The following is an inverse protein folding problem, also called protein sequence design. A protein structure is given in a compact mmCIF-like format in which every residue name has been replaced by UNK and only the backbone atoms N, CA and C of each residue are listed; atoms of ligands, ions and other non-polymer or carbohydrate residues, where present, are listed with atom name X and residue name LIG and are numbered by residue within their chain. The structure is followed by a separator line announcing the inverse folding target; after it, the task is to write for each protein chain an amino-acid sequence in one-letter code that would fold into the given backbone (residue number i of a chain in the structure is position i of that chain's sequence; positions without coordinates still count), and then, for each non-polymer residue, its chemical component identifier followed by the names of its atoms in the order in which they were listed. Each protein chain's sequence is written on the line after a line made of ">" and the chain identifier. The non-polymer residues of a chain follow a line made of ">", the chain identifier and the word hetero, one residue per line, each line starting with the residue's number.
data_IF_534071918640
#
_entry.id   IF_534071918640
#
_cell.length_a   1.000
_cell.length_b   1.000
_cell.length_c   1.000
_cell.angle_alpha   90.00
_cell.angle_beta   90.00
_cell.angle_gamma   90.00
#
_symmetry.space_group_name_H-M   'P 1'
#
loop_
_entity.id
_entity.type
_entity.pdbx_description
1 polymer ?
#
# COMPACT_ATOMS: atom_id res chain seq x y z
N UNK A 1 -14.47 1.23 -20.99
CA UNK A 1 -13.36 -0.12 -21.12
C UNK A 1 -12.21 0.10 -20.28
N UNK A 2 -12.58 -0.65 -19.27
CA UNK A 2 -11.55 -0.63 -17.92
C UNK A 2 -10.56 -1.50 -18.76
N UNK A 3 -8.73 -0.28 -18.19
CA UNK A 3 -8.03 -0.64 -18.99
C UNK A 3 -7.33 -1.44 -17.82
N UNK A 4 -8.31 -1.98 -17.18
CA UNK A 4 -7.41 -2.97 -15.68
C UNK A 4 -7.71 -4.71 -16.34
N UNK A 5 -6.91 -5.60 -16.70
CA UNK A 5 -7.13 -6.99 -16.36
C UNK A 5 -7.82 -6.81 -14.66
N UNK A 6 -9.18 -7.73 -14.65
CA UNK A 6 -9.41 -8.46 -13.48
C UNK A 6 -8.66 -9.12 -12.63
N UNK A 7 -8.05 -7.76 -11.03
CA UNK A 7 -7.46 -9.04 -10.51
C UNK A 7 -8.32 -10.16 -10.38
N UNK A 8 -7.42 -11.44 -10.33
CA UNK A 8 -8.48 -12.47 -9.48
C UNK A 8 -7.64 -13.25 -8.57
N UNK A 9 -8.08 -13.38 -7.32
CA UNK A 9 -7.57 -13.44 -6.13
C UNK A 9 -7.01 -15.58 -6.02
N UNK A 10 -8.21 -16.06 -6.86
CA UNK A 10 -8.18 -17.13 -6.97
C UNK A 10 -7.26 -17.72 -7.61
N UNK A 11 -6.54 -18.98 -7.88
CA UNK A 11 -5.24 -19.33 -8.30
C UNK A 11 -6.12 -20.13 -8.95
N UNK A 12 -5.63 -20.17 -10.68
CA UNK A 12 -6.11 -21.87 -11.60
C UNK A 12 -5.80 -23.08 -10.93
N UNK A 13 -6.71 -23.88 -11.08
CA UNK A 13 -6.71 -24.73 -10.38
C UNK A 13 -5.74 -25.54 -10.71
N UNK A 14 -5.53 -25.66 -11.69
CA UNK A 14 -4.13 -26.72 -13.31
C UNK A 14 -3.10 -25.99 -12.47
N UNK A 15 -2.78 -25.03 -11.87
CA UNK A 15 -1.33 -24.81 -11.06
C UNK A 15 -1.13 -24.88 -9.93
N UNK A 16 -2.01 -26.12 -9.36
CA UNK A 16 -1.83 -26.28 -7.70
C UNK A 16 -1.85 -27.40 -7.74
N UNK A 17 -0.81 -27.63 -6.80
CA UNK A 17 -0.47 -29.08 -6.12
C UNK A 17 -0.90 -29.18 -4.59
N UNK A 18 -1.67 -29.80 -4.26
CA UNK A 18 -1.79 -29.85 -2.81
C UNK A 18 -1.06 -31.15 -2.32
N UNK A 19 -0.42 -31.30 -1.26
CA UNK A 19 0.11 -32.47 -0.48
C UNK A 19 -0.11 -32.11 1.33
N UNK A 20 -1.59 -32.65 1.45
CA UNK A 20 -1.92 -33.29 2.59
C UNK A 20 -2.35 -31.36 3.54
N UNK A 21 -1.34 -31.07 4.02
CA UNK A 21 -1.57 -29.69 4.69
C UNK A 21 -0.89 -28.55 4.02
N UNK A 22 -0.24 -28.76 3.00
CA UNK A 22 0.82 -28.11 2.21
C UNK A 22 0.05 -27.87 1.31
N UNK A 23 0.24 -26.48 0.30
CA UNK A 23 -0.45 -26.44 -1.06
C UNK A 23 0.89 -25.95 -2.03
N UNK A 24 1.13 -25.77 -2.72
CA UNK A 24 2.02 -25.11 -3.77
C UNK A 24 0.96 -24.89 -4.63
N UNK A 25 1.38 -23.10 -5.39
CA UNK A 25 0.61 -22.62 -6.52
C UNK A 25 2.03 -22.74 -7.62
N UNK A 26 1.80 -22.86 -9.02
CA UNK A 26 3.02 -22.63 -9.84
C UNK A 26 2.86 -21.31 -11.06
N UNK A 27 3.10 -20.28 -9.95
CA UNK A 27 2.26 -18.91 -10.98
C UNK A 27 3.68 -18.24 -12.18
N UNK A 28 4.59 -18.56 -11.96
CA UNK A 28 5.29 -17.81 -13.29
C UNK A 28 6.38 -19.48 -13.01
N UNK A 29 7.17 -19.56 -14.44
CA UNK A 29 8.74 -20.31 -14.42
C UNK A 29 9.45 -20.35 -13.06
N UNK A 30 9.51 -18.59 -12.78
CA UNK A 30 10.15 -18.28 -11.98
C UNK A 30 9.73 -18.01 -10.33
N UNK A 31 8.34 -18.64 -10.21
CA UNK A 31 7.33 -18.27 -8.63
C UNK A 31 6.87 -19.30 -8.23
N UNK A 32 6.69 -19.99 -7.47
CA UNK A 32 5.91 -20.65 -6.92
C UNK A 32 5.36 -20.23 -5.29
N UNK A 33 4.32 -20.20 -4.65
CA UNK A 33 3.85 -19.98 -3.90
C UNK A 33 3.59 -20.83 -2.67
N UNK A 34 3.83 -20.94 -1.74
CA UNK A 34 3.98 -22.08 -1.14
C UNK A 34 3.24 -21.80 0.36
N UNK A 35 2.67 -22.47 0.85
CA UNK A 35 1.39 -22.61 1.50
C UNK A 35 1.18 -23.61 2.55
N UNK A 36 1.32 -23.17 4.27
CA UNK A 36 1.14 -24.30 5.06
C UNK A 36 0.58 -24.06 5.94
N UNK A 37 -0.88 -24.90 6.29
CA UNK A 37 -1.69 -24.87 7.78
C UNK A 37 -2.21 -26.09 8.06
N UNK A 38 -1.85 -25.79 10.16
CA UNK A 38 -2.13 -27.15 10.41
C UNK A 38 -3.30 -27.50 10.44
N UNK A 39 -4.36 -26.85 10.02
CA UNK A 39 -5.83 -26.97 9.96
C UNK A 39 -6.38 -27.44 8.75
N UNK A 40 -4.84 -27.32 7.67
CA UNK A 40 -5.41 -27.35 6.39
C UNK A 40 -6.54 -26.45 5.48
N UNK A 41 -6.28 -25.00 5.91
CA UNK A 41 -7.00 -23.64 5.39
C UNK A 41 -6.05 -23.44 4.83
N UNK A 42 -6.47 -22.70 3.33
CA UNK A 42 -5.86 -22.03 2.85
C UNK A 42 -6.65 -20.49 2.68
N UNK A 43 -5.62 -19.63 2.27
CA UNK A 43 -6.16 -18.37 1.70
C UNK A 43 -6.17 -18.11 0.80
N UNK A 44 -7.11 -18.05 -0.16
CA UNK A 44 -7.71 -17.96 -1.66
C UNK A 44 -8.02 -16.26 -2.25
N UNK A 45 -8.54 -16.00 -0.64
CA UNK A 45 -9.41 -14.03 -1.23
C UNK A 45 -7.71 -13.20 -1.41
N UNK A 46 -7.73 -12.40 -2.06
CA UNK A 46 -6.77 -11.10 -1.80
C UNK A 46 -6.49 -11.13 -0.81
N UNK A 47 -4.86 -10.51 -0.51
CA UNK A 47 -4.18 -10.16 0.37
C UNK A 47 -3.54 -8.75 0.19
N UNK A 48 -3.12 -7.98 1.17
CA UNK A 48 -2.74 -6.49 1.18
C UNK A 48 -1.80 -6.88 0.24
N UNK A 49 -0.43 -7.36 -0.35
CA UNK A 49 0.55 -7.86 -1.07
C UNK A 49 -0.10 -8.77 -2.41
N UNK A 50 -0.67 -9.38 -2.26
CA UNK A 50 -1.13 -10.29 -3.49
C UNK A 50 -2.78 -10.20 -3.51
N UNK A 51 -3.00 -9.89 -5.06
CA UNK A 51 -4.37 -9.27 -5.62
C UNK A 51 -4.37 -10.19 -6.45
N UNK A 52 -3.81 -11.14 -7.11
CA UNK A 52 -4.39 -12.05 -8.71
C UNK A 52 -3.30 -13.87 -8.28
N UNK A 53 -3.67 -14.07 -8.91
CA UNK A 53 -3.34 -15.51 -8.74
C UNK A 53 -3.87 -16.35 -10.09
N UNK A 54 -4.90 -16.27 -10.53
CA UNK A 54 -5.26 -16.57 -11.67
C UNK A 54 -4.42 -16.18 -13.19
N UNK A 55 -3.21 -17.00 -12.95
CA UNK A 55 -2.36 -16.54 -14.06
C UNK A 55 -2.40 -17.90 -15.08
N UNK A 56 -1.77 -17.42 -16.48
CA UNK A 56 -1.42 -18.42 -17.56
C UNK A 56 -0.94 -19.75 -16.97
N UNK A 57 -1.10 -21.19 -16.74
CA UNK A 57 -0.33 -21.68 -16.09
C UNK A 57 0.59 -22.10 -16.69
N UNK A 58 1.73 -22.13 -15.85
CA UNK A 58 3.33 -22.48 -17.25
C UNK A 58 3.54 -23.80 -17.05
N UNK A 59 4.27 -24.15 -17.79
CA UNK A 59 5.03 -25.36 -18.18
C UNK A 59 5.04 -26.13 -16.80
N UNK A 60 4.67 -27.49 -16.42
CA UNK A 60 5.63 -27.68 -15.14
C UNK A 60 5.19 -29.30 -15.01
N UNK A 61 6.24 -30.11 -14.22
CA UNK A 61 5.66 -31.51 -14.12
C UNK A 61 5.90 -31.29 -12.43
N UNK A 62 4.62 -32.57 -12.19
CA UNK A 62 4.90 -32.93 -10.99
C UNK A 62 4.84 -34.36 -10.80
N UNK A 63 6.11 -34.57 -10.09
CA UNK A 63 6.18 -36.26 -9.60
C UNK A 63 6.08 -36.54 -8.25
N UNK A 64 6.14 -37.58 -7.48
CA UNK A 64 6.53 -38.20 -5.99
C UNK A 64 6.96 -39.12 -5.95
N UNK A 65 7.60 -40.12 -4.82
CA UNK A 65 7.90 -40.84 -4.52
C UNK A 65 7.53 -40.81 -3.03
N UNK A 66 7.97 -42.02 -1.81
CA UNK A 66 7.20 -42.63 -0.84
C UNK A 66 7.83 -41.43 0.23
N UNK A 67 8.80 -40.57 0.28
CA UNK A 67 8.82 -39.57 1.00
C UNK A 67 8.70 -38.35 0.29
N UNK A 68 9.02 -37.58 -0.49
CA UNK A 68 9.14 -36.20 -1.51
C UNK A 68 8.25 -36.50 -2.42
N UNK A 69 7.22 -34.86 -2.43
CA UNK A 69 6.80 -34.77 -4.11
C UNK A 69 8.29 -33.51 -4.88
N UNK A 70 8.21 -33.64 -5.91
CA UNK A 70 8.77 -32.56 -6.81
C UNK A 70 8.01 -32.01 -7.20
N UNK A 71 7.98 -30.33 -7.65
CA UNK A 71 7.41 -29.88 -8.89
C UNK A 71 8.67 -29.09 -9.52
N UNK A 72 8.63 -29.35 -11.14
CA UNK A 72 9.66 -28.77 -11.75
C UNK A 72 8.85 -27.82 -12.62
N UNK A 73 9.53 -26.39 -12.90
CA UNK A 73 9.54 -25.62 -13.99
C UNK A 73 10.60 -25.38 -14.95
N UNK A 74 10.58 -24.93 -16.29
CA UNK A 74 11.50 -24.35 -16.39
C UNK A 74 12.90 -23.95 -16.27
N UNK A 75 12.70 -23.30 -15.10
CA UNK A 75 13.66 -22.17 -13.97
C UNK A 75 13.70 -23.16 -12.87
N UNK A 76 13.21 -23.30 -12.00
CA UNK A 76 12.73 -24.01 -10.49
C UNK A 76 12.65 -25.78 -10.13
N UNK A 77 13.29 -25.96 -9.28
CA UNK A 77 13.23 -27.79 -9.32
C UNK A 77 13.02 -27.53 -7.16
N UNK A 78 11.17 -27.67 -6.97
CA UNK A 78 11.11 -27.33 -5.44
C UNK A 78 10.93 -28.76 -5.13
N UNK A 79 11.24 -29.31 -3.72
CA UNK A 79 11.54 -30.87 -3.21
C UNK A 79 11.13 -30.44 -2.14
N UNK A 80 10.17 -30.86 -1.78
CA UNK A 80 9.38 -31.18 -0.31
C UNK A 80 8.77 -32.59 0.74
N UNK A 81 9.03 -32.63 1.73
CA UNK A 81 8.78 -33.46 2.43
C UNK A 81 7.49 -33.67 2.71
N UNK A 82 7.01 -35.04 2.41
CA UNK A 82 5.41 -35.03 2.62
C UNK A 82 4.97 -35.06 3.89
N UNK A 83 3.93 -34.59 4.38
CA UNK A 83 3.10 -34.48 5.56
C UNK A 83 3.97 -33.70 6.75
N UNK A 84 5.40 -32.51 6.33
CA UNK A 84 5.73 -31.94 7.40
C UNK A 84 5.27 -30.78 7.53
N UNK A 85 5.48 -29.66 8.06
CA UNK A 85 5.30 -27.91 8.55
C UNK A 85 6.96 -27.25 7.26
N UNK A 86 6.81 -26.85 5.89
CA UNK A 86 7.73 -26.24 5.47
C UNK A 86 8.71 -25.45 5.90
N UNK A 87 8.37 -25.11 7.29
CA UNK A 87 9.61 -24.03 8.15
C UNK A 87 9.93 -25.52 8.88
N UNK A 88 11.05 -25.29 8.99
CA UNK A 88 11.85 -26.33 10.57
C UNK A 88 12.47 -25.30 11.04
N UNK A 89 12.76 -25.74 12.41
CA UNK A 89 14.12 -24.76 13.75
C UNK A 89 14.50 -25.93 14.07
N UNK A 90 15.58 -25.85 13.68
CA UNK A 90 16.55 -25.09 12.29
C UNK A 90 16.15 -25.17 11.03
N UNK A 91 16.31 -24.13 10.55
CA UNK A 91 16.12 -23.72 8.88
C UNK A 91 16.65 -25.14 8.19
N UNK A 92 16.16 -25.66 7.89
CA UNK A 92 17.24 -26.69 6.84
C UNK A 92 16.25 -27.32 4.99
N UNK A 93 17.44 -27.42 4.37
CA UNK A 93 16.83 -27.80 2.92
C UNK A 93 16.29 -29.54 2.67
N UNK A 94 16.88 -30.17 4.03
CA UNK A 94 16.41 -31.34 3.90
C UNK A 94 14.60 -31.85 3.83
N UNK A 95 13.95 -30.49 4.23
CA UNK A 95 12.46 -30.52 4.25
C UNK A 95 11.77 -30.08 2.80
N UNK A 96 12.17 -28.65 2.80
CA UNK A 96 11.19 -27.54 1.71
C UNK A 96 12.67 -27.46 1.22
N UNK A 97 12.99 -27.74 -0.08
CA UNK A 97 14.16 -26.91 -0.91
C UNK A 97 13.61 -26.39 -2.51
N UNK A 98 14.31 -25.39 -3.06
CA UNK A 98 13.98 -24.95 -4.37
C UNK A 98 15.31 -24.71 -5.04
N UNK A 99 15.63 -25.36 -5.76
CA UNK A 99 16.87 -24.82 -6.72
C UNK A 99 16.47 -24.63 -7.82
N UNK A 100 17.52 -23.95 -8.44
CA UNK A 100 17.87 -22.22 -9.37
C UNK A 100 19.20 -22.40 -10.30
N UNK A 101 18.69 -22.09 -11.38
CA UNK A 101 20.29 -21.78 -11.87
C UNK A 101 20.45 -19.94 -11.58
N UNK A 102 21.76 -19.86 -11.41
CA UNK A 102 22.56 -18.36 -11.46
C UNK A 102 23.40 -18.01 -11.94
N UNK A 103 23.42 -17.71 -13.18
CA UNK A 103 24.60 -17.75 -14.24
C UNK A 103 25.58 -18.71 -14.37
N UNK A 104 24.57 -20.47 -14.59
CA UNK A 104 25.34 -21.26 -14.39
C UNK A 104 25.84 -22.34 -13.67
N UNK A 105 25.05 -21.59 -12.31
CA UNK A 105 25.53 -22.39 -11.29
C UNK A 105 24.20 -23.14 -10.64
N UNK A 106 24.15 -24.03 -9.96
CA UNK A 106 22.92 -24.43 -9.36
C UNK A 106 23.04 -23.43 -7.69
N UNK A 107 21.83 -22.61 -7.20
CA UNK A 107 21.74 -21.82 -5.91
C UNK A 107 20.54 -22.77 -5.37
N UNK A 108 20.77 -23.05 -4.47
CA UNK A 108 19.74 -23.79 -3.60
C UNK A 108 19.25 -22.81 -2.56
N UNK A 109 17.83 -22.54 -1.92
CA UNK A 109 16.63 -21.97 -0.97
C UNK A 109 16.55 -22.67 -0.58
N UNK A 110 16.27 -23.11 0.75
CA UNK A 110 14.59 -23.29 1.52
C UNK A 110 14.18 -21.95 2.75
N UNK A 111 12.82 -22.51 3.36
CA UNK A 111 12.61 -21.32 3.90
C UNK A 111 13.20 -21.18 5.47
N UNK A 112 13.64 -19.82 5.61
CA UNK A 112 14.09 -19.11 6.77
C UNK A 112 15.56 -19.15 6.28
N UNK A 113 16.10 -19.25 5.10
CA UNK A 113 17.71 -18.99 4.34
C UNK A 113 17.74 -17.70 5.09
N UNK A 114 18.88 -16.82 4.99
CA UNK A 114 19.20 -15.46 4.99
C UNK A 114 19.57 -15.50 3.65
N UNK A 115 19.37 -14.01 3.33
CA UNK A 115 19.99 -13.26 2.32
C UNK A 115 20.79 -12.02 2.53
N UNK A 116 22.24 -12.19 2.64
CA UNK A 116 22.79 -10.98 2.76
C UNK A 116 23.23 -10.30 1.67
N UNK A 117 22.54 -10.70 0.46
CA UNK A 117 22.99 -9.85 -0.86
C UNK A 117 21.62 -9.48 -1.87
N UNK A 118 20.82 -9.77 -0.59
CA UNK A 118 19.07 -8.61 -1.06
C UNK A 118 19.58 -7.08 -1.30
N UNK A 119 19.13 -6.67 -1.96
CA UNK A 119 19.57 -4.97 -2.13
C UNK A 119 18.22 -4.40 -1.64
N UNK A 120 17.52 -4.59 -0.32
CA UNK A 120 16.54 -4.10 0.24
C UNK A 120 15.80 -3.51 -0.17
N UNK A 121 14.58 -2.92 0.26
CA UNK A 121 13.26 -2.97 -0.10
C UNK A 121 12.76 -1.17 0.18
N UNK A 122 11.61 -0.96 0.90
CA UNK A 122 11.26 0.33 1.29
C UNK A 122 11.79 0.46 3.00
N UNK A 123 11.17 1.54 3.42
CA UNK A 123 11.40 1.75 5.08
C UNK A 123 10.47 2.70 5.14
N UNK A 124 9.62 2.54 6.53
CA UNK A 124 8.36 3.45 6.60
C UNK A 124 8.40 4.74 6.11
N UNK A 125 9.77 5.43 6.74
CA UNK A 125 9.94 7.21 6.96
C UNK A 125 11.62 7.15 6.01
N UNK A 126 12.11 7.92 5.79
CA UNK A 126 13.05 8.48 5.50
C UNK A 126 13.58 9.77 6.42
N UNK A 127 12.70 10.22 7.01
CA UNK A 127 13.04 11.42 8.10
C UNK A 127 14.70 11.10 8.65
N UNK A 128 15.57 12.29 8.63
CA UNK A 128 16.48 11.78 8.63
C UNK A 128 17.50 10.90 8.03
N UNK A 129 16.80 10.88 7.32
CA UNK A 129 18.27 9.73 6.26
C UNK A 129 19.01 10.22 5.65
N UNK A 130 20.33 9.63 5.82
CA UNK A 130 21.54 10.01 5.20
C UNK A 130 22.15 8.71 4.77
N UNK A 131 21.59 7.99 3.49
CA UNK A 131 21.47 7.00 2.68
C UNK A 131 22.06 5.58 3.99
N UNK A 132 23.48 5.61 4.38
CA UNK A 132 22.96 3.63 4.86
C UNK A 132 22.39 3.66 6.91
N UNK A 133 22.66 4.78 7.13
CA UNK A 133 21.48 4.60 8.79
C UNK A 133 20.29 3.99 8.68
N UNK A 134 19.56 4.35 7.36
CA UNK A 134 18.00 3.72 7.43
C UNK A 134 18.24 2.01 6.94
N UNK A 135 19.28 1.13 6.59
CA UNK A 135 19.58 0.14 6.12
C UNK A 135 18.97 -1.11 6.77
N UNK A 136 19.15 -0.75 8.18
CA UNK A 136 18.74 -1.78 9.06
C UNK A 136 17.43 -1.71 9.15
N UNK A 137 16.70 -0.62 9.14
CA UNK A 137 15.01 -0.62 8.89
C UNK A 137 14.69 -1.13 7.72
N UNK A 138 15.41 -1.07 6.63
CA UNK A 138 14.41 -1.72 5.48
C UNK A 138 14.02 -2.85 5.36
N UNK A 139 13.17 -3.14 4.78
CA UNK A 139 12.97 -4.34 4.43
C UNK A 139 13.30 -5.25 3.35
N UNK A 140 13.26 -6.97 3.37
CA UNK A 140 14.13 -7.10 2.14
C UNK A 140 13.07 -7.19 0.99
N UNK A 141 13.99 -6.89 -0.39
CA UNK A 141 12.86 -6.17 -1.52
C UNK A 141 12.99 -7.12 -2.37
N UNK A 142 12.23 -6.98 -3.82
CA UNK A 142 12.04 -7.97 -4.56
C UNK A 142 13.58 -8.52 -5.40
N UNK A 143 14.56 -7.59 -5.09
CA UNK A 143 16.12 -7.72 -6.30
C UNK A 143 17.26 -8.06 -5.00
N UNK A 144 17.67 -8.86 -5.14
CA UNK A 144 18.79 -9.72 -4.52
C UNK A 144 20.06 -9.97 -5.85
N UNK A 145 21.17 -10.12 -5.60
CA UNK A 145 22.26 -10.69 -5.64
C UNK A 145 22.52 -12.16 -5.60
N UNK A 146 21.56 -12.47 -4.89
CA UNK A 146 21.59 -14.21 -4.62
C UNK A 146 21.35 -14.44 -5.70
N UNK A 147 19.90 -13.89 -6.78
CA UNK A 147 19.61 -14.37 -7.89
C UNK A 147 17.72 -14.76 -7.46
N UNK A 148 17.34 -14.64 -6.16
CA UNK A 148 16.12 -14.91 -5.38
C UNK A 148 15.80 -14.39 -4.31
N UNK A 149 14.01 -14.26 -4.44
CA UNK A 149 13.50 -13.01 -3.26
C UNK A 149 12.28 -14.19 -3.11
N UNK A 150 11.85 -13.22 -1.34
CA UNK A 150 10.67 -14.07 -0.72
C UNK A 150 10.14 -13.06 -0.62
N UNK A 151 8.80 -13.06 -0.83
CA UNK A 151 7.40 -12.26 -0.58
C UNK A 151 6.95 -13.11 0.99
N UNK A 152 7.40 -12.31 1.87
CA UNK A 152 6.50 -13.04 3.00
C UNK A 152 5.36 -12.32 3.51
N UNK A 153 4.30 -13.13 2.62
CA UNK A 153 2.73 -12.66 3.04
C UNK A 153 1.92 -13.27 4.45
N UNK A 154 2.44 -14.39 4.86
CA UNK A 154 2.10 -14.80 6.53
C UNK A 154 1.64 -13.81 7.64
N UNK A 155 0.63 -13.85 7.80
CA UNK A 155 0.01 -13.05 8.91
C UNK A 155 1.06 -13.08 10.48
N UNK A 156 2.13 -13.97 10.51
CA UNK A 156 3.00 -14.12 11.38
C UNK A 156 4.05 -13.46 11.52
N UNK A 157 4.57 -12.81 10.27
CA UNK A 157 5.65 -11.98 10.00
C UNK A 157 4.61 -10.20 9.94
N UNK A 158 5.69 -9.81 10.72
CA UNK A 158 5.40 -8.26 10.92
C UNK A 158 6.71 -7.50 10.11
N UNK A 159 6.74 -6.30 9.32
CA UNK A 159 6.77 -5.64 8.58
C UNK A 159 7.39 -5.08 9.46
N UNK A 160 8.85 -4.34 9.12
CA UNK A 160 9.46 -3.32 9.99
C UNK A 160 8.48 -2.17 10.76
N UNK A 161 7.77 -1.63 10.26
CA UNK A 161 6.43 -0.77 10.85
C UNK A 161 5.81 -1.03 11.61
N UNK A 162 5.65 -2.33 12.27
CA UNK A 162 4.56 -3.23 12.80
C UNK A 162 3.66 -4.35 12.23
N UNK A 163 3.60 -3.47 10.65
CA UNK A 163 2.36 -4.32 10.32
C UNK A 163 2.17 -5.49 9.78
N UNK A 164 1.33 -5.96 9.32
CA UNK A 164 0.79 -7.65 8.82
C UNK A 164 0.06 -7.68 7.58
N UNK A 165 0.08 -8.60 7.05
CA UNK A 165 -0.57 -8.69 6.03
C UNK A 165 -1.57 -9.71 6.27
N UNK A 166 -3.18 -8.86 6.09
CA UNK A 166 -4.61 -8.94 6.04
C UNK A 166 -5.02 -9.45 5.07
N UNK A 167 -6.37 -10.28 4.88
CA UNK A 167 -6.66 -10.52 3.53
C UNK A 167 -7.83 -9.53 3.21
N UNK A 168 -8.69 -9.48 2.15
CA UNK A 168 -8.97 -8.66 1.76
C UNK A 168 -10.61 -9.54 1.63
N UNK A 169 -11.95 -8.80 1.85
CA UNK A 169 -13.54 -9.45 1.75
C UNK A 169 -14.32 -8.68 1.12
N UNK A 170 -15.61 -9.09 0.52
CA UNK A 170 -16.29 -8.70 -0.35
C UNK A 170 -16.91 -7.67 1.12
N UNK A 171 -16.95 -6.16 0.97
CA UNK A 171 -18.20 -5.39 1.61
C UNK A 171 -18.88 -4.27 0.95
N UNK A 172 -20.40 -4.76 1.35
CA UNK A 172 -21.32 -4.39 0.82
C UNK A 172 -21.59 -2.93 1.20
N UNK A 173 -21.53 -2.30 1.78
CA UNK A 173 -22.07 -1.08 2.27
C UNK A 173 -21.24 0.35 1.28
N UNK A 174 -19.64 -0.02 1.18
CA UNK A 174 -18.70 0.85 0.62
C UNK A 174 -18.20 0.16 -1.16
N UNK A 175 -19.12 -1.02 -1.20
CA UNK A 175 -19.09 -1.64 -2.97
C UNK A 175 -17.69 -2.25 -3.22
N UNK A 176 -16.54 -2.16 -2.24
CA UNK A 176 -15.32 -2.65 -2.86
C UNK A 176 -14.68 -3.58 -1.31
N UNK A 177 -14.20 -4.08 -1.64
CA UNK A 177 -13.59 -5.18 -0.99
C UNK A 177 -12.79 -4.44 0.50
N UNK A 178 -13.06 -5.10 1.93
CA UNK A 178 -12.58 -4.61 2.47
C UNK A 178 -11.36 -5.48 3.89
N UNK A 179 -10.65 -4.88 4.57
CA UNK A 179 -9.97 -5.38 5.35
C UNK A 179 -10.57 -6.73 5.95
N UNK A 180 -10.14 -7.69 6.04
CA UNK A 180 -10.24 -9.03 6.99
C UNK A 180 -9.14 -9.74 8.03
N UNK A 181 -9.49 -10.63 8.60
CA UNK A 181 -8.62 -11.64 9.34
C UNK A 181 -8.18 -12.43 7.98
N UNK A 182 -6.81 -13.32 7.87
CA UNK A 182 -6.73 -14.13 7.33
C UNK A 182 -7.11 -15.29 7.79
N UNK A 183 -7.72 -16.02 7.09
CA UNK A 183 -8.45 -17.44 7.03
C UNK A 183 -8.23 -18.50 8.26
N UNK A 184 -6.52 -18.56 8.83
CA UNK A 184 -5.50 -18.87 9.35
C UNK A 184 -4.35 -18.04 9.69
N UNK A 185 -4.39 -17.64 10.54
CA UNK A 185 -3.47 -16.19 11.21
C UNK A 185 -2.41 -17.30 11.67
N UNK A 186 -2.36 -18.30 11.83
CA UNK A 186 -0.57 -19.44 11.94
C UNK A 186 -0.05 -20.41 10.92
N UNK A 187 -1.04 -19.47 9.48
CA UNK A 187 -0.54 -20.33 8.20
C UNK A 187 0.65 -19.40 7.85
N UNK A 188 1.43 -20.34 6.62
CA UNK A 188 2.44 -20.16 6.27
C UNK A 188 1.86 -20.03 5.04
N UNK A 189 2.37 -18.81 4.51
CA UNK A 189 2.17 -18.13 2.74
C UNK A 189 3.50 -17.26 2.32
N UNK A 190 4.15 -17.93 1.65
CA UNK A 190 5.22 -17.01 0.69
C UNK A 190 5.40 -17.73 -0.54
N UNK A 191 5.83 -16.76 -0.95
CA UNK A 191 6.52 -16.88 -2.61
C UNK A 191 7.74 -16.88 -2.85
N UNK A 192 8.02 -17.88 -3.65
CA UNK A 192 9.88 -17.23 -3.70
C UNK A 192 9.55 -17.06 -5.31
N UNK A 193 10.42 -16.77 -5.40
CA UNK A 193 10.65 -15.49 -6.69
C UNK A 193 12.52 -16.23 -6.88
N UNK A 194 12.56 -16.99 -8.10
CA UNK A 194 13.64 -17.33 -8.70
C UNK A 194 14.79 -17.12 -9.99
N UNK A 195 14.55 -15.80 -9.99
CA UNK A 195 14.92 -15.18 -11.37
C UNK A 195 16.48 -14.97 -11.82
N UNK A 196 17.27 -15.65 -10.85
CA UNK A 196 18.91 -15.37 -11.42
C UNK A 196 19.40 -13.82 -11.59
N UNK A 197 19.87 -14.10 -12.63
CA UNK A 197 20.44 -12.23 -13.34
C UNK A 197 18.95 -11.67 -13.53
N UNK A 198 17.87 -11.81 -13.93
CA UNK A 198 17.00 -11.39 -14.53
C UNK A 198 16.15 -10.45 -13.85
N UNK A 199 16.63 -9.68 -13.06
CA UNK A 199 16.35 -8.41 -12.03
C UNK A 199 14.02 -7.89 -12.76
N UNK A 200 14.80 -7.11 -13.74
CA UNK A 200 13.13 -7.04 -15.01
C UNK A 200 12.21 -8.00 -14.81
N UNK A 201 12.71 -9.44 -15.13
CA UNK A 201 11.55 -10.57 -15.17
C UNK A 201 10.98 -10.54 -13.14
N UNK A 202 11.84 -10.03 -12.34
CA UNK A 202 11.27 -10.18 -11.33
C UNK A 202 10.31 -9.18 -10.88
N UNK A 203 10.84 -7.83 -11.21
CA UNK A 203 9.84 -7.03 -11.31
C UNK A 203 8.10 -7.06 -11.97
N UNK A 204 8.33 -7.64 -13.14
CA UNK A 204 7.43 -7.57 -13.76
C UNK A 204 6.43 -9.49 -13.56
N UNK A 205 7.26 -10.20 -12.48
CA UNK A 205 6.20 -11.28 -12.50
C UNK A 205 5.54 -11.01 -10.89
N UNK A 206 6.24 -9.83 -10.25
CA UNK A 206 5.82 -9.57 -8.86
C UNK A 206 4.48 -8.18 -9.53
N UNK A 207 4.79 -7.64 -10.50
CA UNK A 207 3.42 -7.11 -10.91
C UNK A 207 2.09 -7.91 -11.51
N UNK A 208 1.96 -9.06 -12.13
CA UNK A 208 1.46 -10.19 -12.23
C UNK A 208 0.05 -10.01 -10.89
N UNK A 209 0.90 -10.55 -9.98
CA UNK A 209 -0.07 -11.42 -8.92
C UNK A 209 -0.31 -9.64 -7.82
N UNK A 210 0.85 -8.86 -7.45
CA UNK A 210 0.49 -7.65 -6.45
C UNK A 210 -0.07 -6.67 -7.45
N UNK A 211 -0.47 -6.71 -8.70
CA UNK A 211 -1.19 -5.79 -9.75
C UNK A 211 -0.15 -5.14 -10.31
N UNK A 212 -1.50 -4.52 -11.42
CA UNK A 212 0.02 -3.55 -12.53
C UNK A 212 -0.24 -2.48 -11.82
N UNK A 213 0.78 -1.52 -11.95
CA UNK A 213 0.90 0.19 -11.59
C UNK A 213 0.01 1.09 -12.60
N UNK A 214 -1.16 1.87 -12.11
CA UNK A 214 -1.67 2.50 -13.06
C UNK A 214 -0.96 3.58 -13.55
N UNK A 215 -1.03 3.82 -14.85
CA UNK A 215 -0.38 4.76 -15.68
C UNK A 215 -1.04 5.94 -15.22
N UNK A 216 -0.28 7.35 -14.29
CA UNK A 216 -0.98 8.19 -13.44
C UNK A 216 -1.40 9.13 -14.76
N UNK A 217 -2.17 10.26 -14.44
CA UNK A 217 -2.48 11.30 -15.05
C UNK A 217 -1.21 12.01 -15.88
N UNK A 218 -1.40 12.59 -16.73
CA UNK A 218 0.20 13.11 -17.65
C UNK A 218 0.53 14.46 -16.83
N UNK A 219 -0.23 15.41 -16.08
CA UNK A 219 0.15 16.43 -15.30
C UNK A 219 1.22 16.06 -13.80
N UNK A 220 0.91 14.27 -13.39
CA UNK A 220 1.78 13.80 -12.50
C UNK A 220 3.21 14.06 -12.59
N UNK A 221 3.55 13.89 -14.19
CA UNK A 221 5.24 14.16 -14.40
C UNK A 221 5.36 15.57 -14.90
N UNK A 222 4.56 16.47 -14.32
CA UNK A 222 4.38 17.88 -14.51
C UNK A 222 5.81 18.64 -13.17
N UNK A 223 6.05 20.18 -13.36
CA UNK A 223 6.48 20.39 -12.19
C UNK A 223 5.23 20.66 -11.56
N UNK A 224 6.06 20.50 -10.05
CA UNK A 224 4.72 20.97 -9.02
C UNK A 224 5.65 21.99 -8.05
N UNK A 225 4.70 22.98 -7.78
CA UNK A 225 4.98 24.04 -7.20
C UNK A 225 4.47 23.26 -5.27
N UNK A 226 5.47 23.23 -4.63
CA UNK A 226 5.33 23.22 -3.15
C UNK A 226 6.18 23.88 -2.54
N UNK A 227 5.50 24.36 -0.90
CA UNK A 227 6.26 24.90 0.05
C UNK A 227 5.23 25.07 1.08
N UNK A 228 6.31 24.38 2.53
CA UNK A 228 5.58 24.57 3.81
C UNK A 228 5.79 25.96 4.37
N UNK A 229 4.56 27.30 3.68
CA UNK A 229 4.01 28.73 4.44
C UNK A 229 2.86 28.79 4.44
N UNK A 230 2.73 29.54 5.35
CA UNK A 230 1.34 30.09 5.15
C UNK A 230 1.09 31.26 4.46
N UNK A 231 0.58 30.96 3.34
CA UNK A 231 0.19 31.56 2.04
C UNK A 231 -1.27 31.85 2.14
N UNK A 232 -1.36 33.11 1.53
CA UNK A 232 -2.35 33.66 1.69
C UNK A 232 -3.30 33.65 0.35
N UNK A 233 -4.42 33.66 -0.37
CA UNK A 233 -4.81 33.34 -1.69
C UNK A 233 -4.30 34.59 -2.61
N UNK A 234 -3.73 35.81 -2.13
CA UNK A 234 -2.75 36.53 -2.99
C UNK A 234 -1.58 36.45 -2.98
N UNK A 235 -0.88 35.57 -2.17
CA UNK A 235 0.29 35.02 -2.08
C UNK A 235 0.35 33.99 -3.36
N UNK A 236 -0.99 32.91 -3.52
CA UNK A 236 -1.17 32.17 -4.56
C UNK A 236 -1.01 32.82 -6.11
N UNK A 237 -2.14 33.92 -5.88
CA UNK A 237 -2.30 34.70 -7.80
C UNK A 237 -0.59 35.45 -7.52
N UNK A 238 0.10 35.43 -6.95
CA UNK A 238 1.23 36.48 -7.15
C UNK A 238 2.02 35.10 -7.31
N UNK A 239 2.81 34.06 -6.98
CA UNK A 239 3.21 32.78 -7.52
C UNK A 239 3.11 32.38 -8.75
N UNK A 240 1.60 32.50 -9.14
CA UNK A 240 0.81 32.14 -10.55
C UNK A 240 1.59 33.06 -11.54
N UNK A 241 1.31 34.38 -11.13
CA UNK A 241 1.78 35.37 -11.98
C UNK A 241 3.33 34.77 -12.38
N UNK A 242 4.12 35.10 -11.20
CA UNK A 242 5.54 34.61 -11.49
C UNK A 242 6.07 33.36 -12.22
N UNK A 243 5.70 32.32 -11.66
CA UNK A 243 5.97 30.96 -12.87
C UNK A 243 5.23 31.25 -13.79
N UNK A 244 4.46 32.33 -14.26
CA UNK A 244 3.71 32.55 -16.12
C UNK A 244 5.04 33.16 -16.44
N UNK A 245 5.29 34.77 -15.66
CA UNK A 245 6.19 36.01 -15.99
C UNK A 245 7.59 35.18 -16.12
N UNK A 246 8.24 34.57 -15.20
CA UNK A 246 9.47 33.52 -15.83
C UNK A 246 8.83 32.62 -16.80
N UNK A 247 7.95 32.24 -17.17
CA UNK A 247 7.86 30.80 -18.12
C UNK A 247 8.85 30.04 -17.87
N UNK A 248 7.72 29.58 -16.67
CA UNK A 248 8.41 28.16 -15.94
C UNK A 248 6.81 27.03 -15.89
N UNK A 249 7.01 26.51 -16.77
CA UNK A 249 5.88 25.75 -16.77
C UNK A 249 5.74 24.85 -15.86
N UNK A 250 4.13 24.80 -15.15
CA UNK A 250 4.13 24.41 -13.84
C UNK A 250 2.82 23.25 -14.27
N UNK A 251 2.32 22.51 -13.88
CA UNK A 251 1.27 21.68 -13.61
C UNK A 251 0.22 21.72 -12.51
N UNK A 252 1.30 21.70 -11.72
CA UNK A 252 0.41 21.09 -10.15
C UNK A 252 0.85 22.57 -9.07
N UNK A 253 -0.04 22.89 -8.20
CA UNK A 253 -0.01 23.50 -6.96
C UNK A 253 -0.23 22.53 -6.23
N UNK A 254 0.19 22.92 -5.16
CA UNK A 254 0.14 22.10 -3.70
C UNK A 254 -0.09 23.55 -2.91
N UNK A 255 -1.23 23.03 -2.18
CA UNK A 255 -1.28 23.84 -0.64
C UNK A 255 -0.96 23.29 0.36
N UNK A 256 -0.02 23.67 1.21
CA UNK A 256 0.52 22.89 2.81
C UNK A 256 -0.49 23.45 3.59
N UNK A 257 -0.21 22.68 4.55
CA UNK A 257 -1.16 22.43 6.41
C UNK A 257 -1.76 24.42 6.27
N UNK A 258 -1.53 25.15 5.88
CA UNK A 258 -2.50 26.42 5.76
C UNK A 258 -3.58 27.11 5.57
N UNK A 259 -3.62 25.84 4.33
CA UNK A 259 -4.63 25.57 3.89
C UNK A 259 -6.31 25.71 4.99
N UNK A 260 -6.05 24.70 5.99
CA UNK A 260 -6.86 24.43 6.93
C UNK A 260 -6.20 25.27 8.29
N UNK A 261 -6.85 25.27 9.64
CA UNK A 261 -6.68 26.25 10.84
C UNK A 261 -5.53 25.02 11.59
N UNK A 262 -4.57 24.75 11.16
CA UNK A 262 -3.68 24.30 12.04
C UNK A 262 -3.06 24.66 13.39
N UNK A 263 -3.67 25.68 14.16
CA UNK A 263 -3.59 26.41 15.46
C UNK A 263 -2.56 27.03 15.68
N UNK A 264 -1.50 27.32 14.38
CA UNK A 264 -0.24 28.24 15.02
C UNK A 264 -0.74 29.56 14.79
N UNK A 265 -0.22 30.66 16.22
CA UNK A 265 0.13 31.96 16.16
C UNK A 265 0.96 32.80 14.95
N UNK A 266 1.47 31.92 14.21
CA UNK A 266 2.90 32.28 13.37
C UNK A 266 1.99 32.20 11.77
N UNK A 267 1.42 31.32 11.95
CA UNK A 267 0.58 31.03 10.80
C UNK A 267 -1.18 31.81 10.53
N UNK A 268 -1.14 32.87 11.08
CA UNK A 268 -2.76 33.49 11.44
C UNK A 268 -3.79 31.88 11.43
N UNK A 269 -3.29 31.24 12.64
CA UNK A 269 -4.32 30.16 12.59
C UNK A 269 -4.19 30.01 14.19
N UNK A 270 -3.68 31.25 14.83
CA UNK A 270 -3.65 30.63 16.51
C UNK A 270 -5.42 30.51 17.36
N UNK A 271 -5.57 29.64 17.89
CA UNK A 271 -6.63 29.31 18.30
C UNK A 271 -7.67 28.93 17.87
N UNK A 272 -7.76 28.86 16.83
CA UNK A 272 -8.24 27.99 16.36
C UNK A 272 -8.46 26.35 15.55
N UNK A 273 -7.69 26.26 15.37
CA UNK A 273 -7.07 24.34 15.26
C UNK A 273 -6.37 23.82 15.97
N UNK A 274 -5.97 22.47 15.67
CA UNK A 274 -4.40 21.81 16.14
C UNK A 274 -4.09 21.11 14.63
N UNK A 275 -2.95 20.30 14.76
CA UNK A 275 -1.95 19.97 13.42
C UNK A 275 -2.36 19.03 12.35
N UNK A 276 -3.89 18.37 12.77
CA UNK A 276 -4.93 18.56 11.66
C UNK A 276 -6.27 19.65 11.27
N UNK A 277 -6.77 19.21 10.38
CA UNK A 277 -8.00 19.81 10.16
C UNK A 277 -8.30 19.83 8.75
N UNK A 278 -9.95 20.30 8.30
CA UNK A 278 -10.63 20.41 7.26
C UNK A 278 -11.41 21.20 7.03
N UNK A 279 -11.18 22.33 7.51
CA UNK A 279 -11.94 23.75 7.25
C UNK A 279 -11.05 24.46 6.18
N UNK A 280 -11.42 25.67 5.65
CA UNK A 280 -10.46 26.41 5.35
C UNK A 280 -10.20 27.49 6.17
N UNK A 281 -8.79 28.07 6.37
CA UNK A 281 -8.51 29.02 6.86
C UNK A 281 -9.02 30.63 5.79
N UNK A 282 -9.74 30.80 6.31
CA UNK A 282 -10.74 31.98 5.89
C UNK A 282 -10.08 33.35 6.15
N UNK A 283 -8.76 33.69 7.09
CA UNK A 283 -8.05 34.44 7.16
C UNK A 283 -7.01 34.73 6.00
N UNK A 284 -6.41 33.26 5.77
CA UNK A 284 -5.35 33.16 4.41
C UNK A 284 -6.55 33.10 3.11
N UNK A 285 -7.60 32.46 2.89
CA UNK A 285 -8.03 31.93 1.68
C UNK A 285 -9.13 32.45 1.72
N UNK A 286 -9.91 33.48 1.83
CA UNK A 286 -10.95 33.96 2.23
C UNK A 286 -12.38 33.30 1.36
N UNK A 287 -11.97 33.07 -0.23
CA UNK A 287 -12.86 32.60 -1.14
C UNK A 287 -12.02 31.35 -1.91
N UNK A 288 -11.99 30.28 -0.80
CA UNK A 288 -11.22 29.29 -1.72
C UNK A 288 -11.70 28.06 -2.84
N UNK A 289 -13.25 28.68 -3.36
CA UNK A 289 -13.70 27.91 -4.50
C UNK A 289 -13.04 28.85 -5.52
N UNK A 290 -13.37 30.23 -5.07
CA UNK A 290 -12.87 31.44 -6.52
C UNK A 290 -11.08 31.03 -6.82
N UNK A 291 -10.45 30.73 -5.34
CA UNK A 291 -9.10 30.50 -5.49
C UNK A 291 -8.75 29.51 -6.70
N UNK A 292 -9.42 28.58 -6.14
CA UNK A 292 -9.17 27.16 -7.25
C UNK A 292 -9.39 27.18 -8.38
N UNK A 293 -11.15 28.08 -8.55
CA UNK A 293 -10.91 28.23 -9.82
C UNK A 293 -10.13 29.05 -11.12
N UNK A 294 -9.39 30.12 -10.32
CA UNK A 294 -8.82 30.86 -10.75
C UNK A 294 -7.44 29.97 -11.07
N UNK A 295 -7.31 28.75 -9.91
CA UNK A 295 -5.90 28.05 -10.89
C UNK A 295 -6.23 27.44 -11.79
N UNK A 296 -7.65 26.77 -11.57
CA UNK A 296 -7.96 25.53 -13.05
C UNK A 296 -8.30 26.43 -14.13
N UNK A 297 -8.27 27.88 -14.23
CA UNK A 297 -8.55 29.38 -15.42
C UNK A 297 -7.62 28.94 -16.01
N UNK A 298 -6.12 28.84 -15.39
CA UNK A 298 -4.70 28.72 -15.55
C UNK A 298 -4.27 27.66 -15.87
N UNK A 299 -4.69 26.22 -16.05
CA UNK A 299 -4.39 24.88 -16.08
C UNK A 299 -3.80 24.41 -15.24
N UNK A 300 -3.30 25.22 -14.30
CA UNK A 300 -3.23 24.18 -12.62
C UNK A 300 -3.93 22.83 -12.28
N UNK A 301 -3.74 21.90 -11.84
CA UNK A 301 -4.03 20.82 -10.70
C UNK A 301 -3.71 21.26 -9.58
N UNK A 302 -4.98 21.47 -8.45
CA UNK A 302 -4.84 21.41 -6.88
C UNK A 302 -5.02 20.24 -6.31
N UNK A 303 -3.79 20.30 -5.21
CA UNK A 303 -3.87 19.21 -3.99
C UNK A 303 -3.82 19.61 -2.50
N UNK A 304 -4.71 19.58 -2.10
CA UNK A 304 -4.42 19.86 -0.03
C UNK A 304 -3.44 18.82 0.52
N UNK A 305 -2.21 19.34 1.46
CA UNK A 305 -2.23 18.42 2.05
C UNK A 305 -3.07 18.02 3.55
N UNK A 306 -2.87 16.69 3.60
CA UNK A 306 -4.01 16.12 4.42
C UNK A 306 -2.75 15.72 5.54
N UNK A 307 -3.37 16.05 7.10
CA UNK A 307 -2.55 15.33 8.30
C UNK A 307 -3.96 14.60 9.11
N UNK A 308 -5.11 13.45 8.93
CA UNK A 308 -5.46 12.85 9.24
C UNK A 308 -5.61 12.39 11.31
N UNK A 309 -4.88 12.50 11.57
CA UNK A 309 -4.31 11.59 12.75
C UNK A 309 -5.01 12.14 13.85
N UNK A 310 -5.40 13.22 14.32
CA UNK A 310 -6.16 14.05 14.82
C UNK A 310 -8.05 13.46 15.10
N UNK A 311 -7.96 12.95 13.62
CA UNK A 311 -9.80 13.14 13.76
C UNK A 311 -10.17 14.22 13.31
N UNK A 312 -11.49 13.97 13.69
CA UNK A 312 -12.63 15.67 13.10
C UNK A 312 -12.90 16.48 14.59
N UNK A 313 -12.34 17.86 14.42
CA UNK A 313 -12.79 18.22 15.89
C UNK A 313 -13.61 19.69 15.60
N UNK A 314 -14.63 19.62 16.34
CA UNK A 314 -15.93 20.73 16.58
C UNK A 314 -14.95 22.11 16.83
N UNK A 315 -14.09 22.55 17.05
CA UNK A 315 -13.55 24.00 17.06
C UNK A 315 -12.93 23.95 15.51
N UNK A 316 -12.22 23.43 15.14
CA UNK A 316 -11.44 23.58 13.91
C UNK A 316 -12.21 23.35 12.76
N UNK A 317 -13.02 22.14 12.62
CA UNK A 317 -14.10 22.00 11.85
C UNK A 317 -15.38 21.60 12.00
N UNK A 318 -15.97 22.87 12.65
CA UNK A 318 -17.72 22.43 12.98
C UNK A 318 -18.97 21.85 12.19
N UNK A 319 -18.54 22.26 10.96
CA UNK A 319 -19.84 21.52 10.56
C UNK A 319 -19.28 20.62 9.94
N UNK A 320 -18.12 19.89 9.31
CA UNK A 320 -17.99 18.83 9.24
C UNK A 320 -18.16 17.63 10.61
N UNK A 321 -17.43 18.08 11.53
CA UNK A 321 -17.53 17.89 12.84
C UNK A 321 -19.18 17.36 12.72
N UNK A 322 -20.17 18.26 12.69
CA UNK A 322 -21.40 18.42 12.84
C UNK A 322 -22.75 17.03 11.86
N UNK A 323 -21.86 17.07 11.00
CA UNK A 323 -22.30 16.65 9.40
C UNK A 323 -21.88 14.69 9.75
N UNK A 324 -20.42 14.75 10.35
CA UNK A 324 -19.88 13.28 10.26
C UNK A 324 -20.53 12.99 11.48
N UNK A 325 -21.10 13.62 12.73
CA UNK A 325 -21.75 12.74 13.56
C UNK A 325 -22.65 12.35 13.50
N UNK A 326 -23.68 12.83 12.93
CA UNK A 326 -25.21 13.10 12.21
C UNK A 326 -24.96 11.76 11.24
N UNK A 327 -24.01 11.63 10.38
CA UNK A 327 -24.23 10.38 9.44
C UNK A 327 -23.89 9.18 10.56
N UNK A 328 -22.99 9.21 11.49
CA UNK A 328 -22.32 8.61 12.29
C UNK A 328 -23.40 7.92 13.47
N UNK A 329 -24.28 9.29 13.83
CA UNK A 329 -25.47 8.71 14.96
C UNK A 329 -25.01 8.85 16.69
N UNK A 330 -23.77 9.12 16.11
CA UNK A 330 -22.60 9.89 17.70
C UNK A 330 -22.57 8.10 17.85
N UNK A 331 -22.05 7.61 17.02
CA UNK A 331 -21.13 6.11 17.42
C UNK A 331 -20.03 6.44 18.09
N UNK A 332 -18.88 6.95 17.08
CA UNK A 332 -17.91 7.11 17.64
C UNK A 332 -17.53 7.95 18.73
N UNK A 333 -18.04 7.50 19.79
CA UNK A 333 -18.12 8.34 21.44
C UNK A 333 -17.55 9.10 21.46
N UNK A 334 -17.66 10.36 21.01
CA UNK A 334 -17.10 11.61 21.47
C UNK A 334 -16.92 11.98 23.08
N UNK A 335 -17.71 11.39 23.77
CA UNK A 335 -17.41 11.93 25.05
C UNK A 335 -15.85 10.85 25.83
N UNK A 336 -15.47 10.01 25.15
CA UNK A 336 -13.91 9.82 25.46
C UNK A 336 -13.13 10.87 25.19
N UNK A 337 -13.35 11.84 24.31
CA UNK A 337 -12.83 13.48 23.67
C UNK A 337 -12.92 14.59 24.22
N UNK A 338 -14.48 14.59 25.71
CA UNK A 338 -15.00 15.23 26.01
C UNK A 338 -16.38 16.18 25.09
N UNK A 339 -16.23 15.71 24.05
CA UNK A 339 -17.67 15.60 23.28
C UNK A 339 -17.32 16.82 22.16
N UNK A 340 -15.99 16.59 21.98
CA UNK A 340 -15.18 17.77 20.94
C UNK A 340 -14.27 17.00 19.88
N UNK A 341 -14.50 15.80 19.72
CA UNK A 341 -13.17 15.48 18.19
C UNK A 341 -13.86 14.09 17.88
N UNK A 342 -14.31 13.86 16.75
CA UNK A 342 -14.31 12.43 16.27
C UNK A 342 -12.69 12.07 16.47
N UNK A 343 -12.86 10.78 16.57
CA UNK A 343 -10.99 10.04 16.59
C UNK A 343 -10.63 9.41 14.97
N UNK A 344 -10.40 9.38 15.00
CA UNK A 344 -9.75 8.80 13.53
C UNK A 344 -9.87 7.33 13.56
N UNK A 345 -11.34 6.73 12.75
CA UNK A 345 -11.05 5.54 12.64
C UNK A 345 -11.26 4.75 11.35
N UNK A 346 -10.73 5.38 9.94
CA UNK A 346 -10.58 4.67 8.78
C UNK A 346 -10.77 3.47 8.57
N UNK A 347 -10.57 2.49 9.73
CA UNK A 347 -10.73 1.05 9.36
C UNK A 347 -11.59 0.79 9.68
N UNK A 348 -12.79 1.63 9.76
CA UNK A 348 -14.46 1.04 9.99
C UNK A 348 -15.27 1.51 8.58
N UNK A 349 -15.89 0.78 8.20
CA UNK A 349 -16.54 0.53 6.97
C UNK A 349 -17.36 2.11 6.99
N UNK A 350 -18.11 2.28 7.70
CA UNK A 350 -19.35 3.52 8.23
C UNK A 350 -18.42 4.53 8.34
N UNK A 351 -17.01 4.81 9.47
CA UNK A 351 -16.72 6.05 9.36
C UNK A 351 -15.62 6.19 8.23
N UNK A 352 -15.33 5.71 7.04
CA UNK A 352 -14.54 5.99 5.80
C UNK A 352 -15.95 6.44 4.90
N UNK A 353 -16.84 5.86 4.57
CA UNK A 353 -18.11 6.53 3.88
C UNK A 353 -18.25 7.61 4.35
N UNK A 354 -18.59 7.40 5.77
CA UNK A 354 -18.71 9.13 6.22
C UNK A 354 -17.58 9.75 6.14
N UNK A 355 -16.72 9.94 6.29
CA UNK A 355 -14.95 10.85 6.05
C UNK A 355 -15.12 11.22 4.41
N UNK A 356 -15.43 10.15 3.64
CA UNK A 356 -15.19 10.41 2.40
C UNK A 356 -16.25 11.02 1.31
N UNK A 357 -17.57 10.65 2.15
CA UNK A 357 -18.71 11.73 1.08
C UNK A 357 -18.53 12.81 2.09
N UNK A 358 -18.60 13.40 3.35
CA UNK A 358 -19.10 14.61 4.19
C UNK A 358 -17.35 15.37 3.70
N UNK A 359 -16.32 15.10 3.96
CA UNK A 359 -15.37 15.82 3.79
C UNK A 359 -14.69 16.02 2.58
N UNK A 360 -14.28 14.53 2.27
CA UNK A 360 -13.62 14.34 1.02
C UNK A 360 -14.22 14.79 -0.18
N UNK A 361 -15.13 14.40 -0.44
CA UNK A 361 -16.04 14.92 -1.79
C UNK A 361 -16.70 15.80 -1.75
N UNK A 362 -16.97 16.58 -0.52
CA UNK A 362 -16.93 18.12 -0.57
C UNK A 362 -15.78 19.11 -1.21
N UNK A 363 -15.21 18.65 -0.79
CA UNK A 363 -13.59 19.34 -1.49
C UNK A 363 -12.91 19.11 -2.93
N UNK A 364 -13.54 18.08 -2.88
CA UNK A 364 -13.40 17.30 -4.22
C UNK A 364 -13.99 18.30 -5.35
N UNK A 365 -15.63 18.71 -4.91
CA UNK A 365 -16.62 19.69 -5.15
C UNK A 365 -15.86 20.78 -5.33
N UNK A 366 -15.53 21.29 -4.66
CA UNK A 366 -14.87 22.78 -4.66
C UNK A 366 -14.11 22.88 -5.81
N UNK A 367 -13.40 22.03 -6.43
CA UNK A 367 -12.22 22.02 -6.74
C UNK A 367 -10.82 21.52 -6.59
N UNK A 368 -10.49 20.84 -5.00
CA UNK A 368 -9.17 19.76 -5.18
C UNK A 368 -9.47 18.89 -6.37
N UNK A 369 -7.88 18.39 -6.57
CA UNK A 369 -8.11 17.39 -7.81
C UNK A 369 -7.23 16.06 -7.61
N UNK A 370 -6.53 16.27 -6.54
CA UNK A 370 -6.08 15.23 -5.17
C UNK A 370 -5.37 15.68 -4.25
N UNK A 371 -5.04 14.63 -3.40
CA UNK A 371 -5.03 14.99 -2.38
C UNK A 371 -3.25 14.03 -1.86
N UNK A 372 -2.47 15.23 -1.22
CA UNK A 372 -0.93 15.00 -0.52
C UNK A 372 -1.18 14.51 1.34
N UNK A 373 -1.40 12.88 0.97
CA UNK A 373 -1.26 12.53 2.74
C UNK A 373 0.01 12.24 2.93
N UNK A 374 -0.17 13.29 4.50
CA UNK A 374 0.92 13.21 5.03
C UNK A 374 0.88 12.74 6.79
N UNK A 375 1.86 12.65 7.26
CA UNK A 375 1.99 12.10 8.93
C UNK A 375 1.07 11.54 9.04
N UNK A 376 1.40 9.75 8.33
CA UNK A 376 0.83 8.43 8.54
C UNK A 376 1.03 7.60 9.53
#
# INVERSE_FOLDING_TARGET
>A
MTLWGENNPQANPEAVVTSGKARFTVLTPEMIRIEYSDKGFFEDRATFTVVNRNLAVPHYSKSEDATFIYIETDKLKLKYRKGTNPRTLPPSSSNLSITLNHNGREVLWYPGKPDPLNLKGTCRTLDGSNGQNKRSEMEDGLISRSGWAVIEDSWTSSRSDGSRSFAFEPETELGYDWWAERKDPHALDIYFLGYGSNYKKALSDYTQIAGKIPLPPSYVFGYWYSKYSSYSADDYREIMNDLSSNNIPTDVMILDMDWHWNGSEGSMSGGRGGWTGWSWNTNLIPDPKGLLKEMHDRNFKVALNLHPADGVSSQESPEFFTAMNEFLRGKYDVNGSGGKVIPWYLDYPDFTDSFFSTIIREHEGEGVDFWWLDWQ
#
